data_IF_224171882561
#
_entry.id   IF_224171882561
#
_cell.length_a   1.000
_cell.length_b   1.000
_cell.length_c   1.000
_cell.angle_alpha   90.00
_cell.angle_beta   90.00
_cell.angle_gamma   90.00
#
_symmetry.space_group_name_H-M   'P 1'
#
loop_
_entity.id
_entity.type
_entity.pdbx_description
1 polymer ?
#
# COMPACT_ATOMS: atom_id res chain seq x y z
N UNK A 1 13.15 -10.96 0.23
CA UNK A 1 14.24 -11.40 0.11
C UNK A 1 14.95 -10.73 0.37
N UNK A 2 15.79 -10.64 1.31
CA UNK A 2 17.18 -9.77 2.31
C UNK A 2 17.94 -9.71 1.02
N UNK A 3 18.49 -8.28 0.84
CA UNK A 3 19.94 -9.05 -0.35
C UNK A 3 20.89 -8.02 0.24
N UNK A 4 22.06 -8.60 0.79
CA UNK A 4 23.37 -8.00 1.62
C UNK A 4 24.37 -7.44 0.59
N UNK A 5 24.74 -6.76 0.70
CA UNK A 5 25.90 -5.77 -0.18
C UNK A 5 27.04 -5.17 0.49
N UNK A 6 28.25 -5.62 0.16
CA UNK A 6 29.17 -5.09 0.85
C UNK A 6 29.68 -3.36 0.31
N UNK A 7 29.58 -2.81 1.10
CA UNK A 7 30.01 -1.22 0.96
C UNK A 7 31.26 -1.24 0.12
N UNK A 8 31.79 -1.00 -0.63
CA UNK A 8 32.80 0.08 -1.51
C UNK A 8 32.94 1.57 -1.54
N UNK A 9 34.00 1.85 -2.32
CA UNK A 9 33.62 3.25 -2.54
C UNK A 9 32.86 3.52 -3.81
N UNK A 10 32.22 4.65 -3.62
CA UNK A 10 31.14 5.35 -4.46
C UNK A 10 29.88 5.15 -4.27
N UNK A 11 28.42 5.35 -4.76
CA UNK A 11 27.56 4.92 -4.23
C UNK A 11 26.81 3.65 -4.47
N UNK A 12 26.05 3.26 -3.65
CA UNK A 12 25.22 2.08 -3.51
C UNK A 12 23.70 2.45 -3.38
N UNK A 13 22.62 2.45 -4.35
CA UNK A 13 21.46 3.28 -3.85
C UNK A 13 20.64 1.85 -4.38
N UNK A 14 19.53 2.61 -3.02
CA UNK A 14 18.24 1.63 -3.54
C UNK A 14 17.23 2.87 -3.90
N UNK A 15 15.78 2.28 -5.04
CA UNK A 15 15.03 3.81 -5.31
C UNK A 15 13.49 2.79 -5.87
N UNK A 16 12.60 3.85 -5.96
CA UNK A 16 11.47 3.48 -6.55
C UNK A 16 11.26 4.84 -7.69
N UNK A 17 10.98 4.49 -8.52
CA UNK A 17 10.27 5.71 -9.56
C UNK A 17 9.14 5.28 -10.45
N UNK A 18 8.45 4.47 -9.82
CA UNK A 18 6.75 4.11 -10.25
C UNK A 18 5.37 4.35 -9.56
N UNK A 19 5.66 5.84 -9.04
CA UNK A 19 4.81 6.29 -8.44
C UNK A 19 4.55 6.08 -7.38
N UNK A 20 5.17 4.60 -6.76
CA UNK A 20 5.00 3.95 -5.46
C UNK A 20 6.20 3.54 -4.57
N UNK A 21 6.28 3.80 -3.53
CA UNK A 21 7.15 3.01 -2.54
C UNK A 21 6.47 1.19 -2.78
N UNK A 22 6.80 -0.04 -3.37
CA UNK A 22 6.41 -1.14 -3.21
C UNK A 22 7.05 -2.72 -2.68
N UNK A 23 6.69 -3.42 -2.90
CA UNK A 23 7.67 -4.64 -2.22
C UNK A 23 8.54 -5.45 -2.94
N UNK A 24 9.08 -4.28 -4.50
CA UNK A 24 10.06 -4.61 -5.15
C UNK A 24 11.41 -3.56 -4.48
N UNK A 25 11.03 -2.70 -3.43
CA UNK A 25 12.32 -2.05 -3.12
C UNK A 25 11.17 -0.72 -2.37
N UNK A 26 11.28 -1.36 -0.28
CA UNK A 26 10.98 -0.76 0.48
C UNK A 26 11.93 0.77 0.76
N UNK A 27 11.52 1.40 1.16
CA UNK A 27 12.10 2.63 1.86
C UNK A 27 12.71 2.11 2.83
N UNK A 28 13.49 1.43 2.96
CA UNK A 28 14.67 0.96 4.41
C UNK A 28 15.72 0.10 3.75
N UNK A 29 16.50 0.66 4.39
CA UNK A 29 18.39 0.06 4.45
C UNK A 29 18.52 -0.03 6.27
N UNK A 30 19.74 -1.23 6.13
CA UNK A 30 20.28 -1.50 7.06
C UNK A 30 21.87 -1.38 6.81
N UNK A 31 22.66 -0.81 7.52
CA UNK A 31 24.04 -0.77 7.38
C UNK A 31 24.55 -1.35 8.87
N UNK A 32 25.29 -2.43 8.65
CA UNK A 32 25.42 -3.67 9.46
C UNK A 32 26.93 -3.47 9.43
N UNK A 33 27.70 -3.54 10.97
CA UNK A 33 29.00 -4.04 10.73
C UNK A 33 29.43 -5.61 9.90
N UNK A 34 30.65 -5.90 9.56
CA UNK A 34 31.03 -6.81 9.34
C UNK A 34 30.75 -8.20 10.67
N UNK A 35 30.07 -9.24 10.43
CA UNK A 35 29.18 -10.28 11.06
C UNK A 35 28.25 -10.23 12.08
N UNK A 36 27.44 -9.23 11.92
CA UNK A 36 26.51 -8.64 12.74
C UNK A 36 25.53 -10.00 11.82
N UNK A 37 24.89 -10.55 13.22
CA UNK A 37 24.09 -11.46 12.94
C UNK A 37 22.48 -11.00 13.45
N UNK A 38 21.55 -11.93 13.81
CA UNK A 38 20.22 -11.30 13.98
C UNK A 38 20.40 -11.23 15.60
N UNK A 39 21.27 -11.53 16.51
CA UNK A 39 21.33 -11.93 17.83
C UNK A 39 22.61 -10.88 18.33
N UNK A 40 23.84 -10.20 17.56
CA UNK A 40 24.85 -9.37 17.94
C UNK A 40 25.08 -8.71 16.83
N UNK A 41 26.00 -7.89 17.20
CA UNK A 41 26.97 -7.17 16.04
C UNK A 41 26.00 -5.77 16.42
N UNK A 42 26.93 -4.28 15.85
CA UNK A 42 26.21 -3.25 15.41
C UNK A 42 25.56 -2.80 13.81
N UNK A 43 24.40 -2.55 14.15
CA UNK A 43 23.41 -1.63 13.12
C UNK A 43 22.99 -0.76 13.38
N UNK A 44 23.27 -0.05 12.39
CA UNK A 44 21.99 1.12 11.93
C UNK A 44 20.86 0.86 10.79
N UNK A 45 19.82 0.93 11.37
CA UNK A 45 18.27 0.88 10.23
C UNK A 45 18.24 2.36 10.15
N UNK A 46 17.32 2.49 9.04
CA UNK A 46 16.60 3.72 8.60
C UNK A 46 15.86 3.28 7.49
N UNK A 47 14.61 3.66 7.95
CA UNK A 47 13.15 4.13 7.13
C UNK A 47 12.85 5.42 6.97
N UNK A 48 12.83 5.61 5.41
CA UNK A 48 11.69 6.91 5.25
C UNK A 48 10.38 6.66 5.05
N UNK A 49 9.54 6.82 5.70
CA UNK A 49 8.14 6.90 5.80
C UNK A 49 7.91 7.75 4.76
N UNK A 50 7.39 7.20 3.97
CA UNK A 50 6.92 7.56 3.06
C UNK A 50 6.51 6.04 1.95
N UNK A 51 5.53 6.49 0.65
CA UNK A 51 5.03 6.02 -0.12
C UNK A 51 4.93 6.03 -1.54
N UNK A 52 5.57 6.96 -1.45
CA UNK A 52 5.79 8.21 -2.81
C UNK A 52 7.26 7.48 -3.84
N UNK A 53 7.52 7.77 -4.83
CA UNK A 53 8.74 7.50 -5.35
C UNK A 53 10.52 8.39 -4.37
N UNK A 54 10.56 7.29 -4.11
CA UNK A 54 12.35 7.52 -2.83
C UNK A 54 13.58 7.39 -3.45
N UNK A 55 14.56 8.06 -2.83
CA UNK A 55 15.94 7.28 -2.85
C UNK A 55 16.54 6.88 -1.97
N UNK A 56 17.29 6.37 -1.75
CA UNK A 56 18.50 6.17 -0.11
C UNK A 56 19.48 5.88 -0.81
N UNK A 57 20.87 6.64 -0.72
CA UNK A 57 21.91 6.40 -1.06
C UNK A 57 22.51 6.00 -0.37
N UNK A 58 23.65 5.30 -0.17
CA UNK A 58 24.86 4.92 1.07
C UNK A 58 26.29 5.34 0.01
N UNK A 59 27.04 6.66 0.37
CA UNK A 59 28.56 6.70 -0.43
C UNK A 59 29.06 6.50 0.48
N UNK A 60 30.78 5.48 0.13
CA UNK A 60 31.73 5.48 0.99
C UNK A 60 32.59 6.31 -0.08
N UNK A 61 33.24 7.31 0.90
CA UNK A 61 34.43 8.53 0.65
C UNK A 61 35.59 7.93 0.20
N UNK A 62 36.54 9.21 -0.27
CA UNK A 62 38.05 8.46 -0.19
C UNK A 62 38.77 8.50 0.81
N UNK A 63 37.98 8.90 2.11
CA UNK A 63 38.57 8.59 3.56
C UNK A 63 37.34 7.77 4.17
N UNK A 64 36.79 6.84 2.87
CA UNK A 64 36.67 5.19 4.14
C UNK A 64 35.49 6.07 4.72
N UNK A 65 34.68 7.15 5.10
CA UNK A 65 33.66 7.58 5.65
C UNK A 65 32.38 7.25 4.65
N UNK A 66 31.49 6.58 5.10
CA UNK A 66 30.26 6.37 4.84
C UNK A 66 29.42 7.54 4.86
N UNK A 67 28.40 8.11 4.11
CA UNK A 67 27.29 8.81 4.33
C UNK A 67 26.34 8.21 3.44
N UNK A 68 24.62 8.40 4.38
CA UNK A 68 23.70 7.83 4.03
C UNK A 68 22.97 9.08 3.44
N UNK A 69 21.97 9.01 2.37
CA UNK A 69 20.79 9.60 2.07
C UNK A 69 19.56 9.11 1.78
N UNK A 70 18.60 9.67 2.53
CA UNK A 70 17.40 9.07 1.71
C UNK A 70 16.04 9.95 1.66
N UNK A 71 15.23 10.49 0.67
CA UNK A 71 14.24 11.00 0.33
C UNK A 71 13.65 10.90 -0.29
N UNK A 72 12.39 11.85 -1.10
CA UNK A 72 12.30 12.26 -2.09
C UNK A 72 12.74 11.44 -3.45
N UNK A 73 12.67 10.85 -4.11
CA UNK A 73 13.34 10.36 -5.94
C UNK A 73 13.64 12.02 -6.37
N UNK A 74 14.81 12.17 -7.06
CA UNK A 74 14.97 13.33 -8.04
C UNK A 74 14.66 13.52 -8.88
N UNK A 75 14.46 11.93 -9.65
CA UNK A 75 13.76 12.45 -11.32
C UNK A 75 12.27 12.33 -11.17
N UNK A 76 11.79 13.24 -11.97
CA UNK A 76 11.13 14.26 -12.57
C UNK A 76 10.36 15.25 -11.27
N UNK A 77 11.05 15.41 -9.90
CA UNK A 77 10.37 16.11 -9.08
C UNK A 77 11.15 17.41 -8.86
N UNK A 78 10.56 18.06 -8.84
CA UNK A 78 11.24 19.74 -8.24
C UNK A 78 10.04 20.38 -7.75
N UNK A 79 10.79 21.06 -6.82
CA UNK A 79 9.81 22.02 -6.07
C UNK A 79 10.72 23.94 -5.77
N UNK A 80 9.85 24.53 -6.30
CA UNK A 80 9.99 25.72 -6.11
C UNK A 80 9.56 26.41 -4.75
N UNK A 81 10.43 27.04 -3.82
CA UNK A 81 10.04 27.32 -2.64
C UNK A 81 10.27 28.81 -2.76
N UNK A 82 9.47 29.38 -2.65
CA UNK A 82 9.46 31.10 -2.69
C UNK A 82 9.66 31.42 -1.43
N UNK A 83 10.35 32.98 -1.02
CA UNK A 83 10.60 33.44 0.15
C UNK A 83 9.31 33.23 1.38
N UNK A 84 9.28 32.67 2.24
CA UNK A 84 9.13 32.63 3.21
C UNK A 84 7.42 31.53 3.78
N UNK A 85 7.96 30.85 2.57
CA UNK A 85 7.12 29.25 2.34
C UNK A 85 8.22 28.42 2.93
N UNK A 86 7.33 27.02 3.01
CA UNK A 86 8.46 25.72 3.88
C UNK A 86 7.64 24.54 2.80
N UNK A 87 8.72 23.99 3.03
CA UNK A 87 8.61 22.31 2.11
C UNK A 87 8.67 21.35 3.62
N UNK A 88 7.47 20.43 3.57
CA UNK A 88 7.55 19.43 4.94
C UNK A 88 8.06 17.95 4.40
N UNK A 89 9.62 17.59 4.21
CA UNK A 89 10.44 16.47 3.25
C UNK A 89 9.19 15.35 4.45
N UNK A 90 9.43 14.05 4.25
CA UNK A 90 9.48 12.84 4.30
C UNK A 90 10.02 12.80 5.38
N UNK A 91 9.52 12.16 6.89
CA UNK A 91 10.33 11.60 7.85
C UNK A 91 10.97 10.32 7.68
N UNK A 92 11.99 10.22 8.14
CA UNK A 92 13.29 9.22 8.20
C UNK A 92 13.23 9.01 10.08
N UNK A 93 13.03 7.37 10.51
CA UNK A 93 13.44 7.04 11.20
C UNK A 93 14.56 6.38 11.56
N UNK A 94 15.60 6.68 12.40
CA UNK A 94 16.81 6.03 12.51
C UNK A 94 16.65 5.13 13.68
N UNK A 95 17.47 4.33 13.86
CA UNK A 95 17.80 3.02 14.87
C UNK A 95 18.93 2.87 14.87
N UNK A 96 19.79 2.58 16.11
CA UNK A 96 21.08 1.90 16.26
C UNK A 96 21.20 0.97 17.39
N UNK A 97 21.63 0.24 16.93
CA UNK A 97 21.76 -1.24 18.50
C UNK A 97 23.10 -1.92 17.91
N UNK A 98 23.66 -2.39 19.39
CA UNK A 98 24.79 -3.53 19.15
C UNK A 98 24.16 -4.75 19.52
N UNK A 99 23.21 -5.08 19.49
CA UNK A 99 22.17 -6.42 19.55
C UNK A 99 21.88 -6.90 18.29
N UNK A 100 22.10 -6.84 16.99
CA UNK A 100 21.96 -7.02 16.20
C UNK A 100 20.59 -6.71 15.26
N UNK A 101 20.77 -7.28 14.59
CA UNK A 101 19.60 -7.46 13.19
C UNK A 101 17.90 -7.07 13.92
N UNK A 102 17.81 -8.30 14.58
CA UNK A 102 16.39 -9.14 15.25
C UNK A 102 16.46 -7.66 16.81
N UNK A 103 16.99 -7.49 17.65
CA UNK A 103 16.62 -6.28 18.53
C UNK A 103 16.41 -5.00 17.78
N UNK A 104 17.62 -4.31 15.93
CA UNK A 104 16.61 -3.50 15.57
C UNK A 104 15.42 -3.33 15.04
N UNK A 105 15.13 -4.62 14.47
CA UNK A 105 13.74 -4.73 13.96
C UNK A 105 12.62 -5.07 14.98
N UNK A 106 12.75 -5.32 16.58
CA UNK A 106 12.25 -5.10 17.85
C UNK A 106 12.04 -3.53 18.07
N UNK A 107 12.96 -2.97 17.57
CA UNK A 107 12.93 -1.20 17.94
C UNK A 107 12.11 -0.27 16.91
N UNK A 108 12.32 -0.66 15.90
CA UNK A 108 11.46 0.06 14.59
C UNK A 108 9.67 -0.52 14.99
N UNK A 109 9.39 -1.65 15.82
CA UNK A 109 8.09 -2.22 15.77
C UNK A 109 7.53 -1.81 17.04
N UNK A 110 8.23 -1.36 18.15
CA UNK A 110 7.84 -0.41 19.20
C UNK A 110 7.76 0.93 18.75
N UNK A 111 8.14 1.39 17.92
CA UNK A 111 8.47 2.72 17.36
C UNK A 111 7.25 2.85 16.77
N UNK A 112 6.93 2.32 15.64
CA UNK A 112 5.93 2.24 15.20
C UNK A 112 4.69 2.05 15.63
N UNK A 113 4.47 0.94 16.50
CA UNK A 113 3.57 1.06 17.62
C UNK A 113 3.04 2.03 18.03
N UNK A 114 4.11 2.50 18.45
CA UNK A 114 3.92 3.92 19.44
C UNK A 114 3.82 5.32 19.04
N UNK A 115 4.15 5.51 17.87
CA UNK A 115 4.26 7.04 16.87
C UNK A 115 3.81 6.88 15.73
N UNK A 116 3.51 5.60 15.01
CA UNK A 116 3.72 6.05 13.46
C UNK A 116 1.30 5.04 13.19
N UNK A 117 1.13 4.49 14.38
CA UNK A 117 0.02 3.63 14.21
C UNK A 117 -1.15 4.15 14.92
N UNK A 118 -1.70 5.19 14.02
CA UNK A 118 -3.08 5.77 15.04
C UNK A 118 -4.55 5.16 15.05
N UNK A 119 -4.36 4.19 14.46
CA UNK A 119 -5.30 3.09 14.09
C UNK A 119 -6.20 2.72 15.52
N UNK A 120 -7.33 2.53 15.91
CA UNK A 120 -7.70 1.96 17.19
C UNK A 120 -7.34 0.33 17.23
N UNK A 121 -6.72 -0.40 16.35
CA UNK A 121 -6.84 -1.78 16.24
C UNK A 121 -5.27 -1.64 16.44
N UNK A 122 -4.19 -0.71 17.25
CA UNK A 122 -3.07 -0.47 17.74
C UNK A 122 -2.56 -1.55 18.34
N UNK A 123 -3.77 -1.77 19.47
CA UNK A 123 -3.69 -2.29 20.59
C UNK A 123 -4.81 -3.25 21.30
N UNK A 124 -5.35 -3.99 19.76
CA UNK A 124 -6.14 -4.94 20.09
C UNK A 124 -5.79 -5.70 18.95
N UNK A 125 -6.31 -7.23 19.30
CA UNK A 125 -5.96 -8.24 18.24
C UNK A 125 -6.81 -8.14 16.99
N UNK A 126 -5.78 -8.42 15.89
CA UNK A 126 -7.03 -7.81 14.02
C UNK A 126 -7.82 -9.40 14.46
N UNK A 127 -8.79 -9.10 13.74
CA UNK A 127 -9.94 -10.35 13.44
C UNK A 127 -8.52 -11.08 12.01
N UNK A 128 -8.88 -12.66 12.61
CA UNK A 128 -8.56 -13.56 11.65
C UNK A 128 -9.76 -13.25 10.28
N UNK A 129 -9.36 -12.86 9.15
CA UNK A 129 -10.36 -12.82 7.90
C UNK A 129 -10.38 -13.86 7.06
N UNK A 130 -11.77 -13.80 6.24
CA UNK A 130 -11.15 -14.56 4.91
C UNK A 130 -11.57 -13.23 4.04
N UNK A 131 -11.03 -13.49 2.93
CA UNK A 131 -11.72 -12.52 1.62
C UNK A 131 -12.39 -13.65 0.73
N UNK A 132 -13.52 -13.17 -0.07
CA UNK A 132 -14.51 -13.58 -1.17
C UNK A 132 -13.53 -13.93 -2.33
N UNK A 133 -12.66 -13.66 -3.23
CA UNK A 133 -12.08 -13.55 -4.25
C UNK A 133 -11.74 -14.63 -4.87
N UNK A 134 -11.02 -15.78 -4.01
CA UNK A 134 -10.28 -16.78 -4.26
C UNK A 134 -11.47 -17.54 -4.40
N UNK A 135 -12.64 -17.66 -3.23
CA UNK A 135 -13.95 -18.21 -3.37
C UNK A 135 -15.10 -18.38 -4.64
N UNK A 136 -14.98 -17.10 -5.17
CA UNK A 136 -16.39 -17.06 -6.21
C UNK A 136 -15.75 -16.08 -7.01
N UNK A 137 -14.57 -15.24 -7.37
CA UNK A 137 -14.72 -14.15 -8.10
C UNK A 137 -15.29 -13.37 -8.30
N UNK A 138 -16.19 -12.85 -9.46
CA UNK A 138 -17.42 -12.65 -9.96
C UNK A 138 -18.33 -12.84 -9.85
N UNK A 139 -18.49 -14.28 -9.76
CA UNK A 139 -20.18 -15.11 -9.70
C UNK A 139 -20.07 -15.28 -7.96
N UNK A 140 -20.94 -14.37 -7.67
CA UNK A 140 -21.30 -14.09 -6.58
C UNK A 140 -22.71 -13.47 -6.16
N UNK A 141 -23.44 -13.48 -5.19
CA UNK A 141 -24.77 -13.11 -4.71
C UNK A 141 -24.65 -12.44 -3.35
N UNK A 142 -25.81 -11.75 -3.21
CA UNK A 142 -25.71 -11.64 -1.11
C UNK A 142 -25.94 -12.92 -0.43
N UNK A 143 -27.09 -13.95 -1.28
CA UNK A 143 -27.18 -15.33 -0.57
C UNK A 143 -26.13 -15.91 -0.55
N UNK A 144 -25.04 -16.13 -1.75
CA UNK A 144 -23.54 -16.95 -1.90
C UNK A 144 -22.59 -16.40 -0.72
N UNK A 145 -22.70 -15.11 -0.18
CA UNK A 145 -21.69 -14.49 0.82
C UNK A 145 -22.25 -14.38 1.93
N UNK A 146 -23.71 -14.58 2.13
CA UNK A 146 -23.82 -15.24 3.27
C UNK A 146 -23.76 -16.33 4.38
N UNK A 147 -24.21 -17.64 2.67
CA UNK A 147 -23.73 -18.65 3.03
C UNK A 147 -21.86 -19.03 3.11
N UNK A 148 -21.57 -18.45 2.55
CA UNK A 148 -20.00 -18.25 3.44
C UNK A 148 -19.50 -18.07 3.92
N UNK A 149 -20.31 -16.95 4.92
CA UNK A 149 -19.43 -16.37 6.18
C UNK A 149 -20.30 -17.21 7.23
N UNK A 150 -21.29 -17.87 7.06
CA UNK A 150 -22.03 -18.82 8.00
C UNK A 150 -20.66 -20.02 7.72
N UNK A 151 -20.64 -20.47 7.35
CA UNK A 151 -19.52 -21.46 6.79
C UNK A 151 -17.99 -21.05 7.56
N UNK A 152 -17.68 -19.83 7.28
CA UNK A 152 -16.75 -19.11 7.96
C UNK A 152 -16.74 -19.11 9.52
N UNK A 153 -17.87 -18.78 9.91
CA UNK A 153 -17.96 -18.65 11.31
C UNK A 153 -17.74 -20.03 12.07
N UNK A 154 -17.95 -20.58 11.59
CA UNK A 154 -18.13 -22.36 11.98
C UNK A 154 -16.27 -22.69 12.24
N UNK A 155 -15.65 -22.54 11.47
CA UNK A 155 -14.08 -22.71 11.49
C UNK A 155 -13.36 -21.56 12.58
N UNK A 156 -13.80 -20.25 13.29
CA UNK A 156 -13.55 -19.16 13.83
C UNK A 156 -12.72 -18.20 13.50
N UNK A 157 -13.75 -17.87 11.90
CA UNK A 157 -12.82 -16.59 11.27
C UNK A 157 -14.02 -15.53 11.64
N UNK A 158 -13.34 -14.33 11.80
CA UNK A 158 -13.76 -13.03 12.70
C UNK A 158 -14.16 -12.11 11.63
N UNK A 159 -13.72 -12.38 10.61
CA UNK A 159 -14.34 -11.12 9.36
C UNK A 159 -14.64 -11.79 8.06
N UNK A 160 -15.05 -11.42 7.19
CA UNK A 160 -16.03 -11.73 6.15
C UNK A 160 -15.38 -10.44 4.94
N UNK A 161 -14.36 -10.52 3.96
CA UNK A 161 -14.03 -9.11 3.02
C UNK A 161 -14.65 -9.91 1.51
N UNK A 162 -15.64 -9.15 0.90
CA UNK A 162 -16.16 -8.70 0.34
C UNK A 162 -15.43 -8.40 -0.92
N UNK A 163 -14.41 -8.75 -1.57
CA UNK A 163 -13.97 -8.72 -2.67
C UNK A 163 -14.25 -7.86 -4.07
N UNK A 164 -13.74 -7.43 -5.34
CA UNK A 164 -14.45 -6.98 -6.33
C UNK A 164 -15.66 -7.75 -6.96
N UNK A 165 -16.64 -6.68 -7.74
CA UNK A 165 -17.18 -7.27 -8.26
C UNK A 165 -18.99 -6.91 -7.83
N UNK A 166 -18.64 -5.89 -6.37
CA UNK A 166 -19.53 -5.56 -5.93
C UNK A 166 -20.17 -4.49 -6.41
N UNK A 167 -20.13 -3.85 -7.60
CA UNK A 167 -20.53 -2.20 -7.53
C UNK A 167 -20.57 -2.38 -9.64
N UNK A 168 -21.32 -1.04 -9.94
CA UNK A 168 -21.74 -1.08 -10.90
C UNK A 168 -21.71 -2.05 -12.00
N UNK A 169 -21.45 -2.46 -13.22
CA UNK A 169 -21.62 -4.19 -13.56
C UNK A 169 -20.63 -4.55 -13.73
N UNK A 170 -19.68 -4.53 -13.06
CA UNK A 170 -18.68 -5.03 -12.91
C UNK A 170 -18.70 -6.70 -12.62
N UNK A 171 -18.49 -7.70 -13.74
CA UNK A 171 -17.98 -8.80 -14.12
C UNK A 171 -17.16 -9.24 -14.81
N UNK A 172 -15.84 -8.05 -15.02
CA UNK A 172 -14.80 -9.00 -15.53
C UNK A 172 -13.39 -7.51 -14.83
N UNK A 173 -12.28 -7.93 -14.97
CA UNK A 173 -11.12 -6.89 -14.77
C UNK A 173 -11.47 -5.64 -15.96
N UNK A 174 -11.96 -5.93 -17.00
CA UNK A 174 -11.83 -4.53 -17.88
C UNK A 174 -13.07 -3.47 -17.83
N UNK A 175 -14.28 -3.72 -17.11
CA UNK A 175 -15.36 -3.05 -17.08
C UNK A 175 -15.33 -2.04 -15.44
N UNK A 176 -16.23 -1.26 -15.52
CA UNK A 176 -16.78 -0.17 -14.13
C UNK A 176 -16.09 -0.44 -13.40
N UNK A 177 -14.59 -0.49 -12.97
CA UNK A 177 -13.59 0.80 -12.49
C UNK A 177 -14.17 2.45 -12.15
N UNK A 178 -14.38 2.31 -10.91
CA UNK A 178 -14.50 3.95 -10.46
C UNK A 178 -16.24 4.44 -10.88
N UNK A 179 -17.16 2.97 -10.57
CA UNK A 179 -18.13 3.34 -10.82
C UNK A 179 -18.88 2.68 -9.23
N UNK A 180 -18.19 3.51 -8.03
CA UNK A 180 -18.78 2.89 -6.86
C UNK A 180 -20.21 2.95 -6.26
N UNK A 181 -20.86 2.28 -7.21
CA UNK A 181 -22.47 2.50 -6.73
C UNK A 181 -23.10 0.88 -6.55
N UNK A 182 -23.26 0.21 -5.48
CA UNK A 182 -24.10 -1.25 -5.58
C UNK A 182 -24.35 -1.38 -6.81
N UNK A 183 -23.65 -3.24 -7.13
CA UNK A 183 -24.96 -3.77 -8.47
C UNK A 183 -26.03 -4.44 -7.60
N UNK A 184 -27.24 -3.99 -7.44
CA UNK A 184 -28.47 -4.39 -7.44
C UNK A 184 -29.04 -5.85 -7.52
N UNK A 185 -28.37 -6.30 -8.66
CA UNK A 185 -28.37 -7.17 -9.43
C UNK A 185 -27.99 -8.58 -8.68
N UNK A 186 -26.81 -8.34 -8.20
CA UNK A 186 -26.19 -9.28 -7.38
C UNK A 186 -26.57 -8.97 -5.75
N UNK A 187 -26.23 -8.04 -5.27
CA UNK A 187 -26.91 -7.54 -4.02
C UNK A 187 -28.27 -6.79 -4.14
N UNK A 188 -29.21 -7.63 -3.82
CA UNK A 188 -30.51 -7.56 -3.96
C UNK A 188 -31.02 -6.69 -2.90
N UNK A 189 -30.84 -6.67 -1.73
CA UNK A 189 -30.95 -6.03 -0.47
C UNK A 189 -29.91 -4.38 0.10
N UNK A 190 -29.02 -4.72 -1.32
CA UNK A 190 -28.05 -3.45 -1.21
C UNK A 190 -27.12 -4.21 0.31
N UNK A 191 -26.11 -3.24 -0.05
CA UNK A 191 -24.84 -3.50 1.15
C UNK A 191 -25.35 -3.86 2.63
N UNK A 192 -25.79 -2.65 3.05
CA UNK A 192 -26.90 -2.67 4.25
C UNK A 192 -27.49 -3.81 4.67
N UNK A 193 -28.19 -4.46 4.15
CA UNK A 193 -28.72 -5.89 4.13
C UNK A 193 -27.75 -7.11 3.90
N UNK A 194 -26.47 -6.78 3.65
CA UNK A 194 -25.72 -7.67 3.31
C UNK A 194 -25.11 -7.84 4.57
N UNK A 195 -24.18 -6.46 4.99
CA UNK A 195 -23.73 -6.43 6.47
C UNK A 195 -24.35 -6.71 7.46
N UNK A 196 -25.95 -6.36 7.81
CA UNK A 196 -26.65 -7.28 8.51
C UNK A 196 -26.74 -8.60 8.46
N UNK A 197 -26.91 -9.42 7.57
CA UNK A 197 -27.05 -10.70 7.42
C UNK A 197 -25.80 -11.56 7.85
N UNK A 198 -24.36 -10.78 7.24
CA UNK A 198 -23.25 -11.39 7.82
C UNK A 198 -22.93 -11.18 9.29
N UNK A 199 -23.26 -9.66 9.65
CA UNK A 199 -23.12 -9.63 11.37
C UNK A 199 -23.94 -10.94 12.05
N UNK A 200 -24.88 -10.95 11.85
CA UNK A 200 -26.11 -11.98 12.43
C UNK A 200 -25.63 -13.28 12.61
N UNK A 201 -23.94 -13.69 11.67
CA UNK A 201 -23.36 -14.65 11.74
C UNK A 201 -21.94 -14.84 12.77
N UNK A 202 -22.04 -13.72 12.95
CA UNK A 202 -20.85 -13.22 13.93
C UNK A 202 -20.14 -12.97 13.53
N UNK A 203 -19.75 -12.44 12.35
CA UNK A 203 -18.33 -12.00 11.52
C UNK A 203 -18.46 -10.56 11.73
N UNK A 204 -17.31 -9.73 11.40
CA UNK A 204 -17.30 -8.41 10.81
C UNK A 204 -17.41 -8.39 9.61
N UNK A 205 -17.76 -7.18 8.78
CA UNK A 205 -17.63 -6.83 7.13
C UNK A 205 -16.39 -6.33 6.92
N UNK A 206 -16.34 -6.30 6.02
CA UNK A 206 -15.01 -6.03 5.07
C UNK A 206 -15.02 -5.97 4.07
N UNK A 207 -14.80 -4.39 3.16
CA UNK A 207 -15.53 -4.26 1.50
C UNK A 207 -13.53 -3.96 0.73
N UNK A 208 -13.66 -4.82 -0.74
CA UNK A 208 -12.44 -4.40 -1.29
C UNK A 208 -12.83 -2.96 -1.80
N UNK A 209 -11.84 -2.21 -2.17
CA UNK A 209 -11.90 -1.24 -2.85
C UNK A 209 -10.74 -0.76 -3.37
N UNK A 210 -10.66 -0.10 -4.75
CA UNK A 210 -9.28 0.50 -5.73
C UNK A 210 -9.65 1.74 -6.39
N UNK A 211 -9.77 2.55 -5.61
CA UNK A 211 -9.94 4.15 -5.67
C UNK A 211 -8.90 4.83 -7.17
N UNK A 212 -7.69 4.50 -6.81
CA UNK A 212 -6.82 4.60 -7.68
C UNK A 212 -6.34 5.02 -9.14
N UNK A 213 -7.63 3.21 -9.86
CA UNK A 213 -7.47 3.07 -11.14
C UNK A 213 -9.23 3.23 -11.33
N UNK A 214 -9.04 3.26 -12.92
CA UNK A 214 -10.80 3.61 -13.54
C UNK A 214 -10.43 2.91 -14.85
N UNK A 215 -11.81 2.17 -15.32
CA UNK A 215 -12.09 1.44 -16.43
C UNK A 215 -12.47 1.76 -17.49
N UNK A 216 -11.57 2.06 -18.52
CA UNK A 216 -12.36 2.70 -19.93
C UNK A 216 -13.63 2.40 -19.55
N UNK A 217 -14.46 1.34 -19.73
CA UNK A 217 -15.74 0.92 -19.39
C UNK A 217 -16.16 1.24 -18.36
N UNK A 218 -16.61 2.93 -18.35
CA UNK A 218 -16.98 3.15 -16.35
C UNK A 218 -17.78 4.21 -16.94
N UNK A 219 -19.13 4.71 -16.05
CA UNK A 219 -19.57 6.12 -16.07
C UNK A 219 -19.05 7.21 -16.03
N UNK A 220 -18.08 6.83 -14.32
CA UNK A 220 -16.79 7.95 -14.11
C UNK A 220 -16.04 8.03 -15.39
N UNK A 221 -15.17 7.65 -16.02
CA UNK A 221 -14.06 7.50 -17.66
C UNK A 221 -15.25 8.47 -17.99
N UNK A 222 -16.11 8.37 -18.79
CA UNK A 222 -17.52 8.65 -19.66
C UNK A 222 -17.36 10.04 -19.39
N UNK A 223 -17.39 10.36 -18.02
CA UNK A 223 -18.32 11.80 -17.46
C UNK A 223 -16.79 12.76 -17.00
N UNK A 224 -15.08 12.08 -17.23
CA UNK A 224 -14.42 12.86 -16.26
C UNK A 224 -13.00 12.17 -17.56
N UNK A 225 -12.94 11.68 -18.65
CA UNK A 225 -11.68 11.42 -19.31
C UNK A 225 -10.93 12.41 -18.80
N UNK A 226 -10.53 12.75 -18.56
CA UNK A 226 -9.27 14.34 -18.19
C UNK A 226 -8.85 13.82 -17.07
N UNK A 227 -9.35 12.93 -16.30
CA UNK A 227 -8.99 12.59 -14.71
C UNK A 227 -8.35 11.99 -14.59
N UNK A 228 -7.96 11.10 -15.79
CA UNK A 228 -6.77 9.62 -15.78
C UNK A 228 -5.82 10.60 -16.22
N UNK A 229 -4.29 10.03 -15.55
CA UNK A 229 -2.84 10.79 -15.89
C UNK A 229 -2.64 10.32 -17.54
N UNK A 230 -2.23 11.25 -18.32
CA UNK A 230 -2.20 10.76 -19.33
C UNK A 230 -0.62 12.16 -19.53
N UNK A 231 -0.24 11.71 -20.47
CA UNK A 231 0.82 12.65 -21.74
C UNK A 231 0.30 13.35 -22.52
N UNK A 232 -0.13 15.11 -22.99
CA UNK A 232 -0.52 15.20 -24.27
C UNK A 232 -0.50 14.92 -25.48
N UNK A 233 -1.02 14.57 -26.05
CA UNK A 233 -1.01 13.94 -27.37
C UNK A 233 -0.31 12.33 -27.82
N UNK A 234 -0.69 11.95 -26.23
CA UNK A 234 -0.19 10.72 -26.54
C UNK A 234 -1.71 9.55 -25.74
N UNK A 235 -1.65 8.53 -26.15
CA UNK A 235 -2.64 7.54 -25.59
C UNK A 235 -2.89 7.24 -24.09
N UNK A 236 -3.62 6.83 -23.32
CA UNK A 236 -3.33 6.78 -22.24
C UNK A 236 -2.90 5.15 -22.19
N UNK A 237 -2.05 4.77 -21.17
CA UNK A 237 -1.26 3.56 -21.07
C UNK A 237 -1.69 2.68 -19.81
N UNK A 238 -2.55 2.12 -20.29
CA UNK A 238 -3.70 0.82 -19.35
C UNK A 238 -2.61 0.09 -18.78
N UNK A 239 -2.91 0.03 -17.57
CA UNK A 239 -2.16 -1.38 -16.42
C UNK A 239 -3.46 -2.03 -16.50
N UNK A 240 -3.17 -3.27 -16.33
CA UNK A 240 -4.58 -4.57 -15.97
C UNK A 240 -5.38 -4.09 -16.77
N UNK A 241 -5.42 -3.77 -17.73
CA UNK A 241 -6.83 -3.14 -18.35
C UNK A 241 -7.42 -1.88 -18.23
N UNK A 242 -7.00 -0.92 -17.09
CA UNK A 242 -7.35 -0.16 -16.60
C UNK A 242 -6.76 1.14 -16.61
N UNK A 243 -7.20 2.48 -16.66
CA UNK A 243 -6.25 3.64 -16.24
C UNK A 243 -6.05 4.11 -14.72
N UNK A 244 -5.55 4.81 -14.86
CA UNK A 244 -4.36 5.89 -13.53
C UNK A 244 -5.52 6.97 -13.52
N UNK A 245 -6.04 7.19 -11.96
CA UNK A 245 -6.42 8.91 -12.02
C UNK A 245 -5.30 9.31 -11.56
N UNK A 246 -5.44 10.93 -11.68
CA UNK A 246 -4.40 11.64 -10.92
C UNK A 246 -4.51 11.89 -9.75
N UNK A 247 -4.64 11.17 -8.86
CA UNK A 247 -4.88 11.48 -7.67
C UNK A 247 -4.38 12.66 -6.88
N UNK A 248 -3.56 13.83 -7.63
CA UNK A 248 -3.28 14.91 -7.18
C UNK A 248 -4.38 16.00 -7.56
N UNK A 249 -5.46 15.86 -7.77
CA UNK A 249 -6.69 16.97 -8.22
C UNK A 249 -7.63 16.63 -7.33
N UNK A 250 -7.87 17.71 -6.55
CA UNK A 250 -8.71 17.45 -5.55
C UNK A 250 -10.48 17.12 -6.29
N UNK A 251 -10.39 17.54 -7.54
CA UNK A 251 -11.76 16.59 -7.86
C UNK A 251 -11.79 15.33 -7.78
N UNK A 252 -10.59 14.25 -8.10
CA UNK A 252 -10.90 13.14 -8.00
C UNK A 252 -11.10 12.52 -6.54
#
# INVERSE_FOLDING_TARGET
TVTERPLCHGIQSIQSKRGSSSHNHNPFVALKAHGTTEENGEVYGINLIYSGNFSIEAEVDCLNATRLLAGINPTDFTWRLEPNESFTAPEAVMVYTDKGLGEMSRIFHRTYMKHLIKSPWRDVERPVLINSWEAAYFDFDDDKLVAFAHEAAKMGVDMLVMDDGWFGHRESDDSSLGDWYVNEKKLKGGLSSLIERVNAEGLKFGIWYEPEMISPDSDLYRAHPDWCLHVPNRENSPARLQYVLDMTRKDV
#
